data_IF_242447007690
#
_entry.id   IF_242447007690
#
_cell.length_a   1.000
_cell.length_b   1.000
_cell.length_c   1.000
_cell.angle_alpha   90.00
_cell.angle_beta   90.00
_cell.angle_gamma   90.00
#
_symmetry.space_group_name_H-M   'P 1'
#
loop_
_entity.id
_entity.type
_entity.pdbx_description
1 polymer ?
#
# COMPACT_ATOMS: atom_id res chain seq x y z
N UNK A 1 -8.54 -31.83 -6.00
CA UNK A 1 -8.22 -32.96 -4.34
C UNK A 1 -7.83 -31.37 -3.64
N UNK A 2 -7.78 -30.46 -2.91
CA UNK A 2 -7.41 -29.89 -1.97
C UNK A 2 -7.48 -30.46 -0.59
N UNK A 3 -6.22 -30.44 -0.74
CA UNK A 3 -5.44 -31.56 0.83
C UNK A 3 -6.36 -29.88 1.98
N UNK A 4 -6.81 -30.59 2.97
CA UNK A 4 -7.01 -29.48 4.01
C UNK A 4 -6.01 -29.68 4.84
N UNK A 5 -4.89 -28.65 4.44
CA UNK A 5 -4.15 -28.40 5.76
C UNK A 5 -5.11 -28.32 7.31
N UNK A 6 -4.64 -29.17 8.31
CA UNK A 6 -5.21 -29.06 9.41
C UNK A 6 -4.35 -28.15 10.14
N UNK A 7 -5.02 -26.99 10.27
CA UNK A 7 -4.15 -26.34 11.07
C UNK A 7 -4.42 -26.49 12.62
N UNK A 8 -4.11 -26.57 13.50
CA UNK A 8 -4.28 -26.13 14.80
C UNK A 8 -4.79 -25.29 15.36
N UNK A 9 -5.55 -25.20 16.69
CA UNK A 9 -6.26 -23.72 17.02
C UNK A 9 -5.19 -22.48 17.40
N UNK A 10 -4.09 -23.24 17.42
CA UNK A 10 -3.12 -21.69 18.36
C UNK A 10 -2.46 -21.56 16.78
N UNK A 11 -2.47 -22.32 15.99
CA UNK A 11 -1.94 -21.78 14.77
C UNK A 11 -3.29 -20.96 14.14
N UNK A 12 -4.34 -20.95 13.89
CA UNK A 12 -5.43 -20.97 13.23
C UNK A 12 -5.52 -18.98 13.97
N UNK A 13 -5.35 -19.36 15.06
CA UNK A 13 -5.42 -18.09 16.09
C UNK A 13 -4.13 -16.79 16.05
N UNK A 14 -2.74 -17.33 15.65
CA UNK A 14 -2.32 -16.49 15.38
C UNK A 14 -2.16 -15.99 14.09
N UNK A 15 -2.88 -17.35 13.29
CA UNK A 15 -2.59 -16.41 11.53
C UNK A 15 -4.12 -15.48 11.71
N UNK A 16 -5.25 -15.39 12.22
CA UNK A 16 -6.42 -14.34 12.33
C UNK A 16 -5.40 -13.08 13.19
N UNK A 17 -4.99 -13.36 14.00
CA UNK A 17 -4.47 -12.21 14.46
C UNK A 17 -2.89 -11.53 13.88
N UNK A 18 -2.13 -12.07 13.10
CA UNK A 18 -1.23 -11.43 12.17
C UNK A 18 -2.23 -10.71 11.18
N UNK A 19 -3.46 -11.19 10.54
CA UNK A 19 -3.58 -10.65 9.48
C UNK A 19 -4.84 -9.55 10.08
N UNK A 20 -5.21 -9.77 11.15
CA UNK A 20 -5.78 -8.34 11.98
C UNK A 20 -4.68 -7.07 12.10
N UNK A 21 -3.85 -7.65 12.74
CA UNK A 21 -2.61 -6.52 12.36
C UNK A 21 -2.48 -6.07 11.36
N UNK A 22 -1.99 -6.68 10.45
CA UNK A 22 -1.88 -6.56 9.21
C UNK A 22 -2.78 -5.61 8.39
N UNK A 23 -3.87 -5.77 8.65
CA UNK A 23 -4.97 -5.11 7.60
C UNK A 23 -5.31 -3.98 8.35
N UNK A 24 -5.18 -3.67 9.66
CA UNK A 24 -5.57 -2.33 10.08
C UNK A 24 -4.62 -1.28 10.23
N UNK A 25 -3.28 -1.89 10.65
CA UNK A 25 -2.04 -0.58 10.58
C UNK A 25 -1.61 0.02 9.42
N UNK A 26 -1.63 -0.54 8.42
CA UNK A 26 -0.92 -0.49 6.70
C UNK A 26 -2.21 0.61 6.20
N UNK A 27 -3.32 0.36 6.39
CA UNK A 27 -4.25 0.85 5.68
C UNK A 27 -4.79 2.32 6.87
N UNK A 28 -4.84 2.42 8.12
CA UNK A 28 -5.23 3.35 8.64
C UNK A 28 -3.77 4.68 8.74
N UNK A 29 -2.67 3.90 8.36
CA UNK A 29 -1.71 5.05 8.24
C UNK A 29 -1.66 5.75 6.56
N UNK A 30 -1.97 4.79 5.66
CA UNK A 30 -2.11 5.35 4.33
C UNK A 30 -3.19 6.77 4.75
N UNK A 31 -4.32 6.49 5.27
CA UNK A 31 -5.56 7.51 5.40
C UNK A 31 -5.06 8.44 5.98
N UNK A 32 -4.27 8.25 6.99
CA UNK A 32 -3.88 9.74 8.07
C UNK A 32 -2.79 10.53 6.91
N UNK A 33 -1.93 9.57 6.49
CA UNK A 33 -1.08 10.24 5.48
C UNK A 33 -1.78 11.07 4.40
N UNK A 34 -2.71 10.85 3.98
CA UNK A 34 -3.50 11.10 2.89
C UNK A 34 -4.42 12.35 3.22
N UNK A 35 -4.66 12.32 4.60
CA UNK A 35 -5.66 13.43 5.50
C UNK A 35 -4.48 14.60 5.34
N UNK A 36 -3.31 14.01 6.19
CA UNK A 36 -2.05 15.28 6.06
C UNK A 36 -1.31 15.97 5.09
N UNK A 37 -2.01 15.13 3.41
CA UNK A 37 -1.64 15.55 2.43
C UNK A 37 -2.60 16.52 2.31
N UNK A 38 -3.32 16.56 2.34
CA UNK A 38 -5.04 17.25 1.72
C UNK A 38 -4.69 18.90 2.70
N UNK A 39 -4.27 18.52 4.29
CA UNK A 39 -4.45 19.76 5.15
C UNK A 39 -3.22 20.66 4.36
N UNK A 40 -1.96 19.91 3.94
CA UNK A 40 -0.62 20.89 3.45
C UNK A 40 -0.97 21.43 1.80
N UNK A 41 -1.72 20.67 1.41
CA UNK A 41 -2.19 20.50 -0.19
C UNK A 41 -3.63 21.28 -0.90
N UNK A 42 -4.26 21.99 -0.07
CA UNK A 42 -5.75 22.41 -0.20
C UNK A 42 -5.99 22.48 -1.93
N UNK A 43 -5.06 22.91 -2.07
CA UNK A 43 -5.17 23.09 -4.37
C UNK A 43 -5.42 21.27 -4.89
N UNK A 44 -4.85 20.67 -4.07
CA UNK A 44 -5.01 19.29 -4.98
C UNK A 44 -6.54 18.99 -4.12
N UNK A 45 -6.90 18.37 -3.11
CA UNK A 45 -8.12 18.30 -2.56
C UNK A 45 -9.23 18.84 -2.89
N UNK A 46 -8.71 20.38 -3.68
CA UNK A 46 -10.12 21.25 -4.44
C UNK A 46 -10.41 20.87 -5.85
N UNK A 47 -8.88 20.12 -6.35
CA UNK A 47 -9.07 19.57 -7.68
C UNK A 47 -9.54 18.12 -7.99
N UNK A 48 -9.27 17.31 -6.57
CA UNK A 48 -10.05 15.96 -6.54
C UNK A 48 -11.50 16.19 -6.32
N UNK A 49 -11.57 17.24 -5.75
CA UNK A 49 -13.28 17.21 -5.02
C UNK A 49 -14.19 17.39 -6.52
N UNK A 50 -13.60 18.87 -7.53
CA UNK A 50 -14.23 19.38 -8.61
C UNK A 50 -13.99 18.23 -9.39
N UNK A 51 -13.22 17.03 -9.35
CA UNK A 51 -13.42 15.83 -10.29
C UNK A 51 -14.66 14.66 -9.96
N UNK A 52 -14.68 14.42 -8.58
CA UNK A 52 -15.52 14.00 -8.33
C UNK A 52 -17.12 14.03 -8.43
N UNK A 53 -17.18 15.95 -8.55
CA UNK A 53 -18.31 16.32 -8.30
C UNK A 53 -18.77 16.20 -10.01
N UNK A 54 -18.04 16.40 -10.90
CA UNK A 54 -18.17 16.07 -12.23
C UNK A 54 -18.50 15.67 -12.70
N UNK A 55 -17.84 14.33 -12.11
CA UNK A 55 -18.10 13.09 -12.71
C UNK A 55 -19.78 11.99 -12.15
N UNK A 56 -19.47 12.46 -10.88
CA UNK A 56 -20.67 11.81 -9.99
C UNK A 56 -21.90 12.30 -9.74
N UNK A 57 -21.53 13.84 -9.33
CA UNK A 57 -22.61 14.58 -8.85
C UNK A 57 -22.54 14.62 -7.19
N UNK A 58 -23.21 14.85 -6.81
CA UNK A 58 -24.07 14.95 -5.25
C UNK A 58 -24.70 14.09 -4.91
N UNK A 59 -25.45 13.51 -5.61
CA UNK A 59 -26.98 12.44 -5.74
C UNK A 59 -26.15 11.37 -5.16
N UNK A 60 -25.23 10.06 -5.01
CA UNK A 60 -25.09 9.57 -4.71
C UNK A 60 -23.17 9.27 -4.12
N UNK A 61 -23.17 8.54 -3.65
CA UNK A 61 -21.67 8.11 -3.32
C UNK A 61 -20.53 7.65 -4.12
N UNK A 62 -19.29 7.50 -4.56
CA UNK A 62 -18.54 6.88 -5.62
C UNK A 62 -18.77 5.16 -5.41
N UNK A 63 -18.66 4.77 -6.26
CA UNK A 63 -18.13 3.32 -5.85
C UNK A 63 -16.66 2.64 -7.03
N UNK A 64 -16.28 1.37 -7.21
CA UNK A 64 -15.37 1.26 -7.48
C UNK A 64 -15.27 1.36 -9.14
N UNK A 65 -16.98 1.14 -9.67
CA UNK A 65 -17.10 1.29 -11.50
C UNK A 65 -16.49 2.33 -11.96
N UNK A 66 -16.78 3.49 -10.93
CA UNK A 66 -16.52 4.84 -10.81
C UNK A 66 -15.18 5.08 -11.36
N UNK A 67 -13.88 3.96 -10.75
CA UNK A 67 -12.53 4.40 -10.59
C UNK A 67 -11.62 4.82 -11.70
N UNK A 68 -12.36 4.38 -13.24
CA UNK A 68 -11.69 4.02 -14.23
C UNK A 68 -12.04 6.16 -14.98
N UNK A 69 -13.19 6.49 -14.30
CA UNK A 69 -13.55 8.18 -14.79
C UNK A 69 -13.02 8.82 -13.59
N UNK A 70 -12.50 8.82 -12.65
CA UNK A 70 -11.61 9.57 -11.72
C UNK A 70 -10.33 9.57 -11.69
N UNK A 71 -9.53 9.70 -12.78
CA UNK A 71 -7.81 9.92 -13.10
C UNK A 71 -6.85 10.83 -12.61
N UNK A 72 -7.65 12.02 -11.85
CA UNK A 72 -6.97 12.78 -10.78
C UNK A 72 -7.19 12.32 -9.45
N UNK A 73 -8.23 11.88 -9.03
CA UNK A 73 -8.12 11.18 -7.87
C UNK A 73 -7.63 9.84 -7.53
N UNK A 74 -7.20 8.80 -8.52
CA UNK A 74 -6.64 7.86 -8.84
C UNK A 74 -5.34 8.06 -8.68
N UNK A 75 -4.46 9.55 -9.05
CA UNK A 75 -3.40 10.04 -8.79
C UNK A 75 -3.18 10.35 -7.58
N UNK A 76 -4.17 10.83 -7.20
CA UNK A 76 -3.78 11.39 -5.51
C UNK A 76 -4.07 10.11 -4.36
N UNK A 77 -4.07 8.84 -5.12
CA UNK A 77 -3.95 7.90 -3.82
C UNK A 77 -2.90 7.61 -4.60
N UNK A 78 -2.41 6.73 -5.61
CA UNK A 78 -1.35 6.95 -5.81
C UNK A 78 0.29 7.53 -5.23
N UNK A 79 -0.15 8.87 -5.22
CA UNK A 79 0.97 10.48 -4.54
C UNK A 79 1.03 9.81 -3.12
N UNK A 80 -0.11 9.89 -2.55
CA UNK A 80 -0.58 9.36 -1.15
C UNK A 80 0.50 8.09 -0.63
N UNK A 81 0.14 7.10 -1.71
CA UNK A 81 1.38 6.17 -1.35
C UNK A 81 2.89 6.11 -1.24
N UNK A 82 3.02 6.98 -2.57
CA UNK A 82 4.56 7.28 -2.49
C UNK A 82 4.57 8.25 -1.59
N UNK A 83 4.09 9.34 -1.22
CA UNK A 83 4.72 10.40 -0.59
C UNK A 83 4.46 9.95 0.69
N UNK A 84 3.90 9.15 1.61
CA UNK A 84 3.99 8.31 3.07
C UNK A 84 3.92 6.98 3.03
N UNK A 85 4.88 6.65 2.73
CA UNK A 85 4.58 4.93 2.99
C UNK A 85 5.04 4.56 3.87
N UNK A 86 4.14 3.42 4.36
CA UNK A 86 4.00 2.61 5.57
C UNK A 86 4.86 2.00 6.30
N UNK A 87 5.65 1.56 5.09
CA UNK A 87 7.03 0.43 5.48
C UNK A 87 8.13 0.74 4.71
N UNK A 88 9.00 2.01 5.34
CA UNK A 88 9.67 2.86 5.01
C UNK A 88 11.19 1.68 4.43
N UNK A 89 11.25 0.76 5.09
CA UNK A 89 12.44 -0.22 4.64
C UNK A 89 12.20 -1.36 4.02
N UNK A 90 10.80 -1.62 3.83
CA UNK A 90 10.10 -2.86 3.42
C UNK A 90 10.67 -4.00 4.44
N UNK A 91 10.64 -5.06 4.42
CA UNK A 91 11.00 -6.25 4.69
C UNK A 91 12.10 -7.21 4.37
N UNK A 92 13.36 -7.05 5.35
CA UNK A 92 14.20 -7.71 4.70
C UNK A 92 14.16 -9.37 4.05
N UNK A 93 14.91 -9.51 2.90
CA UNK A 93 14.89 -10.57 2.48
C UNK A 93 16.12 -11.10 2.24
N UNK A 94 16.21 -12.41 2.25
CA UNK A 94 17.91 -13.01 2.26
C UNK A 94 17.93 -13.76 0.65
N UNK A 95 18.77 -13.37 0.45
CA UNK A 95 19.36 -14.07 -1.25
C UNK A 95 19.75 -15.33 -0.81
N UNK A 96 19.32 -16.25 -1.76
CA UNK A 96 19.29 -17.76 -1.31
C UNK A 96 20.67 -18.20 -2.16
N UNK A 97 20.87 -17.98 -3.01
CA UNK A 97 22.07 -18.36 -4.13
C UNK A 97 23.05 -16.54 -4.14
N UNK A 98 24.01 -16.97 -4.28
CA UNK A 98 25.36 -16.25 -4.65
C UNK A 98 24.17 -15.50 -6.16
N UNK A 99 24.62 -13.80 -6.56
CA UNK A 99 24.33 -13.51 -7.49
C UNK A 99 24.93 -12.18 -7.86
N UNK A 100 24.61 -12.09 -9.27
CA UNK A 100 25.37 -10.88 -10.15
C UNK A 100 24.13 -9.51 -10.44
N UNK A 101 24.73 -8.14 -9.93
CA UNK A 101 23.33 -7.47 -10.01
C UNK A 101 24.37 -5.79 -10.51
N UNK A 102 24.06 -5.54 -11.77
CA UNK A 102 24.86 -4.53 -12.38
C UNK A 102 26.42 -4.92 -12.68
N UNK A 103 27.00 -5.75 -12.00
CA UNK A 103 28.27 -6.63 -12.43
C UNK A 103 28.54 -6.69 -10.69
N UNK A 104 28.15 -5.74 -10.13
CA UNK A 104 28.58 -6.84 -8.23
C UNK A 104 27.79 -8.05 -7.92
N UNK A 105 29.01 -8.52 -6.90
CA UNK A 105 28.82 -9.90 -6.17
C UNK A 105 27.71 -9.32 -5.15
N UNK A 106 26.70 -10.37 -5.10
CA UNK A 106 25.65 -10.37 -3.87
C UNK A 106 26.09 -11.67 -3.47
N UNK A 107 26.25 -12.25 -2.36
CA UNK A 107 26.81 -13.41 -1.81
C UNK A 107 25.39 -14.03 -1.43
N UNK A 108 25.05 -15.19 -1.09
CA UNK A 108 23.88 -15.90 -0.82
C UNK A 108 23.92 -15.64 1.10
N UNK A 109 23.07 -15.65 1.24
CA UNK A 109 22.71 -15.08 2.56
C UNK A 109 22.88 -13.76 3.15
N UNK A 110 23.37 -13.02 2.07
CA UNK A 110 22.63 -11.20 2.23
C UNK A 110 21.95 -11.12 2.65
N UNK A 111 21.56 -9.91 3.44
CA UNK A 111 20.29 -9.25 3.87
C UNK A 111 20.09 -8.17 1.97
N UNK A 112 19.44 -7.96 1.45
CA UNK A 112 18.75 -7.05 0.60
C UNK A 112 17.41 -6.48 1.48
N UNK A 113 17.63 -4.97 1.36
CA UNK A 113 16.69 -4.33 1.85
C UNK A 113 16.46 -3.18 0.91
N UNK A 114 15.00 -3.21 0.77
CA UNK A 114 14.45 -2.06 -0.32
C UNK A 114 14.24 -0.85 0.13
N UNK A 115 14.84 0.53 0.20
CA UNK A 115 14.53 1.67 0.55
C UNK A 115 13.53 2.02 0.43
N UNK A 116 12.34 2.33 0.39
CA UNK A 116 10.91 2.39 -0.24
C UNK A 116 10.70 4.00 -0.29
N UNK A 117 11.72 4.81 0.60
CA UNK A 117 11.58 6.28 0.73
C UNK A 117 12.02 7.01 -0.46
N UNK A 118 12.65 6.15 -0.71
CA UNK A 118 13.70 6.75 -2.02
C UNK A 118 13.63 6.44 -3.28
N UNK A 119 12.09 5.74 -3.49
CA UNK A 119 11.39 5.43 -4.96
C UNK A 119 10.84 6.20 -5.22
#
# INVERSE_FOLDING_TARGET
MQAQEHLSDEQAAYLSGSLLEAGSDTTSSIIVGFIQAMLLFPHVQKRGNEEIDRVIGSDRMPTMDDANDLPYVHAIVKESIRWMPTTIMAAPHAVLQDDLYMGYRVPAGATVLINVWCV
#
